data_IF_806985044492
#
_entry.id   IF_806985044492
#
_cell.length_a   1.000
_cell.length_b   1.000
_cell.length_c   1.000
_cell.angle_alpha   90.00
_cell.angle_beta   90.00
_cell.angle_gamma   90.00
#
_symmetry.space_group_name_H-M   'P 1'
#
loop_
_entity.id
_entity.type
_entity.pdbx_description
1 polymer ?
#
# COMPACT_ATOMS: atom_id res chain seq x y z
N UNK A 1 2.91 8.53 -22.53
CA UNK A 1 2.48 9.85 -22.08
C UNK A 1 2.60 9.86 -20.57
N UNK A 2 3.58 10.79 -20.18
CA UNK A 2 3.51 10.74 -18.87
C UNK A 2 2.59 11.87 -18.50
N UNK A 3 2.28 12.16 -17.21
CA UNK A 3 1.68 13.23 -16.39
C UNK A 3 1.89 13.15 -14.98
N UNK A 4 1.65 14.37 -15.22
CA UNK A 4 1.75 14.89 -13.06
C UNK A 4 0.76 14.82 -12.53
N UNK A 5 0.26 13.80 -11.89
CA UNK A 5 -0.85 14.06 -10.95
C UNK A 5 -0.44 14.69 -9.42
N UNK A 6 0.83 15.36 -9.06
CA UNK A 6 0.71 16.16 -7.62
C UNK A 6 2.37 16.21 -7.19
N UNK A 7 2.42 17.24 -7.12
CA UNK A 7 3.78 17.78 -6.47
C UNK A 7 3.44 18.15 -4.21
N UNK A 8 4.09 17.92 -4.20
CA UNK A 8 4.51 18.27 -2.80
C UNK A 8 5.82 18.70 -2.25
N UNK A 9 5.98 19.93 -2.12
CA UNK A 9 7.38 19.79 -1.10
C UNK A 9 7.54 19.72 -0.07
N UNK A 10 8.30 18.34 0.27
CA UNK A 10 8.80 17.88 1.86
C UNK A 10 8.86 19.04 3.30
N UNK A 11 10.09 19.58 2.50
CA UNK A 11 11.29 20.44 3.10
C UNK A 11 11.86 21.50 2.27
N UNK A 12 12.12 22.49 2.46
CA UNK A 12 12.92 23.38 1.89
C UNK A 12 13.93 23.54 1.07
N UNK A 13 14.79 22.11 1.39
CA UNK A 13 15.32 21.61 0.14
C UNK A 13 15.10 19.97 -0.70
N UNK A 14 13.75 19.43 -0.42
CA UNK A 14 12.99 18.20 -0.74
C UNK A 14 11.85 18.54 -1.69
N UNK A 15 11.89 18.16 -3.00
CA UNK A 15 9.71 17.71 -3.23
C UNK A 15 9.69 16.86 -4.41
N UNK A 16 8.94 16.17 -3.70
CA UNK A 16 8.41 14.81 -4.60
C UNK A 16 7.28 14.98 -5.31
N UNK A 17 7.42 14.16 -6.16
CA UNK A 17 6.52 14.75 -7.61
C UNK A 17 5.72 13.20 -7.91
N UNK A 18 4.70 13.08 -7.72
CA UNK A 18 4.07 11.80 -8.09
C UNK A 18 3.39 12.10 -9.67
N UNK A 19 3.73 11.24 -10.32
CA UNK A 19 3.05 11.13 -11.54
C UNK A 19 2.94 9.52 -12.64
N UNK A 20 2.15 9.37 -13.25
CA UNK A 20 1.89 8.57 -13.96
C UNK A 20 2.60 8.21 -15.43
N UNK A 21 3.51 7.21 -15.88
CA UNK A 21 4.33 6.61 -17.50
C UNK A 21 3.24 5.81 -18.00
N UNK A 22 2.70 4.75 -17.26
CA UNK A 22 1.82 3.86 -18.43
C UNK A 22 0.41 3.59 -17.49
N UNK A 23 -0.78 3.61 -18.34
CA UNK A 23 -2.30 3.18 -17.37
C UNK A 23 -2.12 3.08 -16.34
N UNK A 24 -1.81 2.29 -15.34
CA UNK A 24 -1.50 2.03 -13.51
C UNK A 24 -0.54 2.39 -13.19
N UNK A 25 0.10 2.03 -14.17
CA UNK A 25 2.34 2.22 -13.58
C UNK A 25 2.35 3.96 -13.01
N UNK A 26 3.04 4.24 -11.87
CA UNK A 26 2.58 5.54 -11.46
C UNK A 26 4.49 5.66 -10.98
N UNK A 27 4.70 6.76 -11.01
CA UNK A 27 6.50 6.97 -10.68
C UNK A 27 6.36 8.04 -9.57
N UNK A 28 7.19 8.17 -8.60
CA UNK A 28 7.58 8.58 -7.58
C UNK A 28 8.86 9.44 -7.83
N UNK A 29 8.95 10.92 -8.22
CA UNK A 29 10.35 11.28 -7.98
C UNK A 29 10.85 12.49 -7.29
N UNK A 30 11.82 12.10 -6.86
CA UNK A 30 12.31 12.91 -5.38
C UNK A 30 12.98 14.22 -6.23
N UNK A 31 13.37 15.33 -6.10
CA UNK A 31 13.81 16.77 -6.73
C UNK A 31 14.40 17.18 -5.39
N UNK A 32 15.92 17.40 -5.56
CA UNK A 32 16.44 18.61 -4.53
C UNK A 32 16.06 20.30 -5.11
N UNK A 33 16.01 20.84 -4.27
CA UNK A 33 15.50 22.16 -4.42
C UNK A 33 16.25 22.92 -4.84
N UNK A 34 17.77 23.18 -4.25
CA UNK A 34 18.65 23.64 -3.37
C UNK A 34 19.05 23.43 -5.32
N UNK A 35 19.71 22.30 -5.72
CA UNK A 35 20.14 22.28 -7.19
C UNK A 35 19.44 22.08 -8.51
N UNK A 36 17.93 21.91 -8.26
CA UNK A 36 17.43 21.51 -9.06
C UNK A 36 17.19 20.31 -9.87
N UNK A 37 17.64 18.98 -9.25
CA UNK A 37 17.97 18.41 -9.73
C UNK A 37 16.93 16.86 -9.27
N UNK A 38 17.04 16.52 -10.03
CA UNK A 38 16.68 14.65 -9.79
C UNK A 38 17.17 14.02 -8.57
N UNK A 39 17.26 13.87 -7.65
CA UNK A 39 18.13 12.67 -7.02
C UNK A 39 17.28 11.36 -6.44
N UNK A 40 16.35 11.13 -6.72
CA UNK A 40 16.11 9.73 -6.90
C UNK A 40 14.40 9.85 -8.01
N UNK A 41 14.09 8.44 -8.40
CA UNK A 41 12.76 8.37 -9.39
C UNK A 41 12.87 6.74 -9.23
N UNK A 42 11.36 6.22 -8.90
CA UNK A 42 11.14 4.75 -8.96
C UNK A 42 9.74 4.68 -9.04
N UNK A 43 9.44 3.99 -9.93
CA UNK A 43 8.06 3.05 -10.24
C UNK A 43 6.92 2.23 -9.32
N UNK A 44 5.89 2.55 -9.16
CA UNK A 44 5.24 2.31 -8.25
C UNK A 44 4.01 1.73 -8.74
N UNK A 45 2.77 1.38 -7.61
CA UNK A 45 1.21 1.59 -7.90
C UNK A 45 1.10 1.84 -7.01
N UNK A 46 -0.06 2.64 -6.93
CA UNK A 46 -0.71 3.41 -5.51
C UNK A 46 -0.10 4.01 -4.30
N UNK A 47 0.91 5.21 -5.01
CA UNK A 47 1.50 5.95 -3.99
C UNK A 47 0.92 6.54 -2.72
N UNK A 48 1.15 6.98 -1.52
CA UNK A 48 0.64 7.61 -1.09
C UNK A 48 1.87 8.15 0.03
N UNK A 49 1.74 9.10 -0.04
CA UNK A 49 2.61 10.78 1.08
C UNK A 49 2.20 10.28 2.50
N UNK A 50 2.49 10.00 3.30
CA UNK A 50 2.51 10.33 4.84
C UNK A 50 2.14 11.86 4.92
N UNK A 51 1.49 11.99 6.33
CA UNK A 51 1.15 13.56 6.35
C UNK A 51 2.38 14.45 7.10
N UNK A 52 3.08 13.75 7.79
CA UNK A 52 4.43 14.60 7.95
C UNK A 52 5.56 14.38 6.51
N UNK A 53 4.81 14.02 5.38
CA UNK A 53 6.20 13.90 3.96
C UNK A 53 7.36 13.39 4.68
N UNK A 54 7.51 12.51 5.32
CA UNK A 54 8.69 12.12 5.42
C UNK A 54 8.49 10.42 5.06
N UNK A 55 7.55 9.73 5.03
CA UNK A 55 7.48 8.33 3.46
C UNK A 55 6.34 8.64 3.04
N UNK A 56 6.71 7.89 1.83
CA UNK A 56 5.74 7.55 1.17
C UNK A 56 5.79 5.61 0.69
N UNK A 57 3.81 5.64 0.93
CA UNK A 57 3.58 3.64 0.94
C UNK A 57 3.31 3.44 -0.50
N UNK A 58 3.64 2.38 -0.70
CA UNK A 58 3.32 1.97 -2.33
C UNK A 58 3.25 0.30 -2.41
N UNK A 59 2.81 -0.23 -3.63
CA UNK A 59 3.01 -1.57 -4.08
C UNK A 59 3.97 -1.71 -4.59
N UNK A 60 4.50 -2.46 -5.15
CA UNK A 60 5.78 -2.86 -5.82
C UNK A 60 5.49 -2.96 -7.17
N UNK A 61 5.74 -2.19 -8.26
CA UNK A 61 5.75 -2.18 -9.47
C UNK A 61 6.18 -3.75 -10.20
N UNK A 62 4.98 -4.26 -11.32
CA UNK A 62 5.42 -5.96 -11.90
C UNK A 62 4.65 -5.20 -13.07
N UNK A 63 5.07 -6.58 -13.87
CA UNK A 63 4.84 -6.53 -15.76
C UNK A 63 3.20 -6.67 -15.26
N UNK A 64 2.20 -5.70 -16.04
CA UNK A 64 0.99 -6.07 -16.05
C UNK A 64 0.64 -7.24 -16.97
N UNK A 65 1.23 -7.10 -18.06
CA UNK A 65 1.00 -8.55 -19.03
C UNK A 65 2.06 -9.02 -19.50
N UNK A 66 1.51 -10.89 -19.24
CA UNK A 66 2.80 -11.47 -19.97
C UNK A 66 3.52 -12.42 -18.57
N UNK A 67 3.31 -12.30 -17.58
CA UNK A 67 3.48 -12.78 -16.34
C UNK A 67 2.23 -12.98 -15.35
N UNK A 68 3.07 -14.27 -14.98
CA UNK A 68 1.80 -15.26 -13.84
C UNK A 68 2.52 -14.94 -12.39
N UNK A 69 1.65 -15.55 -11.88
CA UNK A 69 2.18 -15.67 -10.50
C UNK A 69 2.31 -14.11 -9.82
N UNK A 70 1.91 -13.16 -10.00
CA UNK A 70 2.00 -11.98 -9.51
C UNK A 70 1.57 -11.82 -7.72
N UNK A 71 2.37 -11.16 -7.21
CA UNK A 71 1.50 -10.74 -5.95
C UNK A 71 1.93 -9.67 -5.64
N UNK A 72 1.27 -8.81 -4.32
CA UNK A 72 1.73 -7.44 -4.27
C UNK A 72 2.82 -7.50 -2.80
N UNK A 73 3.59 -6.55 -3.26
CA UNK A 73 4.53 -6.46 -2.02
C UNK A 73 4.25 -4.67 -1.93
N UNK A 74 4.17 -4.72 -0.63
CA UNK A 74 3.79 -3.17 0.22
C UNK A 74 5.39 -3.14 0.65
N UNK A 75 5.97 -1.68 0.07
CA UNK A 75 6.82 -0.87 0.56
C UNK A 75 6.61 0.25 0.97
N UNK A 76 7.69 1.04 2.06
CA UNK A 76 7.74 2.42 2.31
C UNK A 76 9.35 2.39 1.77
N UNK A 77 9.18 4.40 1.19
CA UNK A 77 10.51 4.90 0.81
C UNK A 77 10.25 5.93 1.76
N UNK A 78 11.87 6.48 3.08
CA UNK A 78 12.06 7.14 3.48
C UNK A 78 12.60 8.19 2.80
N UNK A 79 11.99 9.67 3.01
CA UNK A 79 12.65 10.80 2.47
C UNK A 79 13.47 11.44 2.81
N UNK A 80 13.83 11.05 4.26
CA UNK A 80 15.17 11.49 4.57
C UNK A 80 15.97 10.65 4.55
N UNK A 81 16.41 9.41 3.92
CA UNK A 81 17.43 9.25 3.40
C UNK A 81 17.53 9.12 2.24
N UNK A 82 18.69 9.00 1.67
CA UNK A 82 19.62 8.70 0.77
C UNK A 82 18.75 7.75 -0.55
N UNK A 83 18.98 8.15 -1.28
CA UNK A 83 18.77 6.91 -2.78
C UNK A 83 19.27 5.75 -2.13
N UNK A 84 20.92 5.52 -2.23
CA UNK A 84 21.21 4.22 -1.58
C UNK A 84 20.79 3.86 -0.83
N UNK A 85 20.37 4.47 0.46
CA UNK A 85 20.10 4.17 1.63
C UNK A 85 18.45 3.27 1.64
N UNK A 86 17.80 3.75 0.41
CA UNK A 86 16.51 2.97 0.26
C UNK A 86 16.40 1.88 -0.20
N UNK A 87 17.52 1.37 -0.68
CA UNK A 87 17.59 0.36 -1.54
C UNK A 87 18.23 -0.88 -0.52
N UNK A 88 18.26 -2.07 -1.04
CA UNK A 88 18.73 -3.61 -0.56
C UNK A 88 20.43 -3.18 -0.95
N UNK A 89 21.08 -4.23 0.01
CA UNK A 89 22.56 -4.61 -0.74
C UNK A 89 22.65 -4.78 -2.02
N UNK A 90 22.96 -4.23 -2.78
CA UNK A 90 23.74 -4.71 -4.16
C UNK A 90 22.82 -4.39 -5.01
N UNK A 91 21.54 -4.11 -4.96
CA UNK A 91 20.64 -2.77 -5.94
C UNK A 91 21.16 -1.57 -6.16
N UNK A 92 21.40 -1.52 -7.29
CA UNK A 92 22.17 -0.22 -8.17
C UNK A 92 21.01 0.85 -7.98
N UNK A 93 21.67 2.19 -7.77
CA UNK A 93 20.93 3.14 -8.24
C UNK A 93 19.86 3.63 -9.21
N UNK A 94 20.47 3.13 -10.46
CA UNK A 94 19.84 2.58 -11.86
C UNK A 94 18.47 1.78 -11.73
N UNK A 95 18.31 1.16 -10.92
CA UNK A 95 16.97 0.33 -10.60
C UNK A 95 16.23 1.26 -10.15
N UNK A 96 14.80 1.39 -10.96
CA UNK A 96 13.69 1.96 -10.66
C UNK A 96 12.80 1.10 -9.93
N UNK A 97 12.66 -0.33 -9.88
CA UNK A 97 11.23 -1.28 -9.19
C UNK A 97 12.06 -1.66 -8.07
N UNK A 98 12.98 -2.42 -7.79
CA UNK A 98 13.48 -2.41 -6.14
C UNK A 98 13.99 -1.22 -5.41
N UNK A 99 13.08 -0.06 -4.98
CA UNK A 99 13.53 0.90 -4.17
C UNK A 99 12.54 0.61 -2.98
N UNK A 100 12.85 0.95 -2.03
CA UNK A 100 12.55 1.02 -0.67
C UNK A 100 12.28 -0.24 0.26
N UNK A 101 11.81 -0.11 1.21
CA UNK A 101 11.87 -1.34 2.53
C UNK A 101 10.41 -1.97 2.19
N UNK A 102 10.53 -3.58 2.32
CA UNK A 102 8.90 -4.41 2.59
C UNK A 102 8.32 -4.06 3.87
N UNK A 103 7.38 -3.94 3.54
CA UNK A 103 6.72 -3.82 4.90
C UNK A 103 5.65 -5.63 5.10
N UNK A 104 5.30 -5.42 3.98
CA UNK A 104 4.19 -6.79 4.05
C UNK A 104 4.28 -6.94 3.05
N UNK A 105 3.91 -8.72 2.41
CA UNK A 105 4.01 -9.76 3.69
C UNK A 105 5.06 -9.56 4.61
N UNK A 106 5.12 -10.19 5.89
CA UNK A 106 6.70 -10.57 6.53
C UNK A 106 7.26 -11.38 5.66
N UNK A 107 8.48 -11.10 6.01
CA UNK A 107 9.59 -11.56 4.87
C UNK A 107 9.91 -11.83 3.40
N UNK A 108 9.00 -10.47 2.88
CA UNK A 108 9.31 -10.02 1.96
C UNK A 108 10.92 -9.42 1.76
N UNK A 109 11.40 -9.55 0.46
CA UNK A 109 12.62 -8.81 0.72
C UNK A 109 12.96 -7.81 -0.33
N UNK A 110 12.29 -7.85 -1.27
CA UNK A 110 12.56 -6.79 -2.27
C UNK A 110 13.55 -6.90 -3.32
N UNK A 111 13.70 -8.26 -3.68
CA UNK A 111 14.42 -8.46 -4.73
C UNK A 111 13.59 -8.47 -5.69
N UNK A 112 14.98 -8.14 -6.84
CA UNK A 112 14.40 -8.70 -8.33
C UNK A 112 13.57 -9.41 -8.50
N UNK A 113 11.96 -9.48 -9.08
CA UNK A 113 11.37 -10.53 -9.50
C UNK A 113 10.89 -11.47 -8.25
N UNK A 114 10.71 -10.89 -6.83
CA UNK A 114 10.69 -11.85 -5.67
C UNK A 114 8.56 -11.99 -5.99
N UNK A 115 8.33 -10.96 -6.52
CA UNK A 115 6.69 -10.27 -6.64
C UNK A 115 6.05 -10.90 -7.63
N UNK A 116 6.56 -12.23 -8.70
CA UNK A 116 6.28 -12.90 -9.94
C UNK A 116 6.54 -14.35 -9.60
N UNK A 117 5.45 -14.78 -9.97
CA UNK A 117 5.97 -16.32 -9.94
C UNK A 117 5.51 -17.04 -8.60
N UNK A 118 4.74 -16.35 -7.94
CA UNK A 118 4.17 -16.54 -7.00
C UNK A 118 2.68 -17.82 -6.70
N UNK A 119 3.66 -18.69 -5.91
CA UNK A 119 1.99 -19.49 -6.05
C UNK A 119 0.87 -18.91 -4.80
N UNK A 120 -0.49 -19.74 -5.56
CA UNK A 120 -1.44 -18.76 -5.74
C UNK A 120 -1.91 -18.99 -4.17
N UNK A 121 -1.92 -19.27 -3.87
CA UNK A 121 -2.09 -19.67 -1.88
C UNK A 121 -0.81 -18.65 -0.65
N UNK A 122 -0.24 -18.29 -1.68
CA UNK A 122 0.90 -16.80 -1.19
C UNK A 122 1.30 -15.69 -1.68
N UNK A 123 0.13 -15.92 -2.43
CA UNK A 123 -0.46 -13.98 -3.22
C UNK A 123 -0.82 -13.12 -2.25
N UNK A 124 -0.68 -11.93 -2.80
CA UNK A 124 -1.14 -10.73 -1.83
C UNK A 124 -1.39 -9.98 -2.87
N UNK A 125 -2.83 -9.47 -2.37
CA UNK A 125 -3.82 -8.21 -3.13
C UNK A 125 -4.03 -7.26 -2.24
N UNK A 126 -3.89 -6.44 -2.90
CA UNK A 126 -4.40 -4.78 -2.25
C UNK A 126 -6.25 -4.56 -2.00
N UNK A 127 -6.55 -5.12 -1.59
CA UNK A 127 -8.05 -5.00 -1.06
C UNK A 127 -9.05 -3.65 -0.93
N UNK A 128 -8.30 -3.03 -0.31
CA UNK A 128 -8.23 -1.25 -0.16
C UNK A 128 -8.16 -0.70 -0.82
N UNK A 129 -8.94 0.35 -1.56
CA UNK A 129 -8.70 1.40 -2.95
C UNK A 129 -6.79 2.02 -2.46
N UNK A 130 -6.51 2.10 -1.49
CA UNK A 130 -5.39 2.59 -1.49
C UNK A 130 -4.55 2.48 0.29
N UNK A 131 -3.90 2.95 0.69
CA UNK A 131 -2.83 2.88 1.71
C UNK A 131 -3.56 4.30 2.55
N UNK A 132 -3.55 3.85 4.00
CA UNK A 132 -4.44 5.44 5.02
C UNK A 132 -3.19 5.35 6.34
N UNK A 133 -2.91 6.46 6.28
CA UNK A 133 -1.70 6.72 7.37
C UNK A 133 -2.50 7.46 8.49
N UNK A 134 -1.88 7.06 9.88
CA UNK A 134 -2.31 7.71 11.01
C UNK A 134 -1.67 9.32 11.12
N UNK A 135 -2.47 10.10 11.32
CA UNK A 135 -2.61 11.48 11.26
C UNK A 135 -0.76 11.68 11.90
N UNK A 136 -0.18 11.07 12.75
CA UNK A 136 0.83 11.24 13.33
C UNK A 136 2.40 10.49 12.66
N UNK A 137 1.42 9.64 11.22
CA UNK A 137 2.50 8.99 10.29
C UNK A 137 3.17 7.87 10.92
N UNK A 138 2.70 7.31 12.05
CA UNK A 138 3.18 6.40 12.92
C UNK A 138 2.90 4.56 12.02
N UNK A 139 1.46 5.37 11.51
CA UNK A 139 1.06 3.53 11.83
C UNK A 139 0.71 3.78 9.99
N UNK A 140 0.43 2.65 9.27
CA UNK A 140 -0.19 2.43 7.92
C UNK A 140 -1.05 1.97 7.78
N UNK A 141 -2.25 1.72 7.54
CA UNK A 141 -3.52 1.18 7.27
C UNK A 141 -4.13 0.46 6.02
N UNK A 142 -4.36 -0.74 5.77
CA UNK A 142 -4.37 -1.06 4.31
C UNK A 142 -5.25 -2.66 4.28
N UNK A 143 -6.06 -2.75 3.54
CA UNK A 143 -6.66 -4.36 3.60
C UNK A 143 -5.78 -5.20 2.45
N UNK A 144 -5.48 -6.19 3.12
CA UNK A 144 -4.90 -7.20 2.20
C UNK A 144 -5.40 -8.59 1.69
N UNK A 145 -5.89 -8.67 0.62
CA UNK A 145 -6.35 -10.33 0.36
C UNK A 145 -5.40 -11.42 0.05
N UNK A 146 -5.20 -11.93 0.93
CA UNK A 146 -4.44 -13.30 0.39
C UNK A 146 -5.22 -15.01 1.13
N UNK A 147 -4.85 -15.89 0.53
CA UNK A 147 -5.41 -17.23 0.60
C UNK A 147 -6.90 -16.97 0.87
N UNK A 148 -7.16 -16.21 0.37
CA UNK A 148 -9.48 -16.40 -0.03
C UNK A 148 -9.97 -15.67 1.22
N UNK A 149 -9.00 -14.89 1.82
CA UNK A 149 -9.49 -14.36 2.93
C UNK A 149 -8.95 -12.30 2.94
N UNK A 150 -10.11 -11.42 3.10
CA UNK A 150 -9.28 -10.46 3.38
C UNK A 150 -8.81 -10.05 4.81
N UNK A 151 -7.59 -9.46 5.24
CA UNK A 151 -7.30 -9.12 6.68
C UNK A 151 -7.10 -7.63 6.27
N UNK A 152 -7.40 -7.07 7.50
CA UNK A 152 -7.00 -5.54 8.01
C UNK A 152 -5.53 -5.56 8.50
N UNK A 153 -4.49 -5.07 8.05
CA UNK A 153 -3.39 -4.93 8.00
C UNK A 153 -2.97 -3.15 8.70
N UNK A 154 -2.59 -3.51 10.00
CA UNK A 154 -1.82 -2.23 10.84
C UNK A 154 -0.37 -2.28 10.35
N UNK A 155 0.73 -1.33 10.10
CA UNK A 155 2.05 -1.47 10.19
C UNK A 155 2.69 -0.22 10.84
N UNK A 156 2.89 -0.46 11.86
CA UNK A 156 4.28 0.38 12.90
C UNK A 156 5.36 0.87 12.08
N UNK A 157 5.32 2.07 11.45
CA UNK A 157 6.28 2.37 10.94
C UNK A 157 7.59 3.42 11.70
N UNK A 158 8.26 3.17 12.36
CA UNK A 158 9.25 3.65 13.33
C UNK A 158 10.62 4.19 12.46
N UNK A 159 11.42 5.75 12.53
CA UNK A 159 12.33 6.13 12.11
C UNK A 159 13.50 4.89 12.27
N UNK A 160 14.18 4.15 11.49
CA UNK A 160 15.45 3.69 11.32
C UNK A 160 14.99 2.37 11.97
N UNK A 161 13.70 1.84 11.75
CA UNK A 161 13.18 0.50 12.16
C UNK A 161 13.05 -0.01 10.40
N UNK A 162 13.70 -0.89 10.03
CA UNK A 162 13.30 -1.30 8.39
C UNK A 162 12.39 -2.52 8.33
N UNK A 163 12.29 -3.35 9.72
CA UNK A 163 11.21 -3.95 10.29
C UNK A 163 9.77 -3.52 10.68
N UNK A 164 9.16 -2.85 10.29
CA UNK A 164 7.97 -2.93 10.71
C UNK A 164 6.93 -3.83 12.03
N UNK A 165 6.79 -3.26 12.96
CA UNK A 165 5.67 -3.90 13.55
C UNK A 165 4.11 -4.19 13.30
N UNK A 166 3.85 -5.36 12.80
CA UNK A 166 2.76 -5.65 11.73
C UNK A 166 1.35 -6.11 13.06
N UNK A 167 0.50 -5.44 13.25
CA UNK A 167 -1.01 -6.21 13.44
C UNK A 167 -1.68 -6.72 12.21
N UNK A 168 -2.70 -7.19 12.23
CA UNK A 168 -3.62 -8.12 11.52
C UNK A 168 -4.85 -8.27 11.99
N UNK A 169 -6.04 -8.24 11.81
CA UNK A 169 -7.58 -9.16 11.79
C UNK A 169 -8.01 -9.28 10.62
N UNK A 170 -8.31 -10.54 10.49
CA UNK A 170 -9.49 -10.86 9.36
C UNK A 170 -10.72 -10.91 9.78
N UNK A 171 -11.29 -10.13 7.74
CA UNK A 171 -12.84 -9.25 8.09
C UNK A 171 -13.19 -10.29 7.58
N UNK A 172 -14.49 -10.36 8.36
CA UNK A 172 -15.84 -11.51 7.96
C UNK A 172 -16.59 -11.01 6.73
N UNK A 173 -16.60 -11.25 6.23
CA UNK A 173 -17.35 -10.68 4.99
C UNK A 173 -18.99 -10.76 5.35
N UNK A 174 -19.72 -11.75 5.98
CA UNK A 174 -20.80 -11.88 6.84
C UNK A 174 -21.38 -11.16 7.68
N UNK A 175 -20.27 -10.69 8.17
CA UNK A 175 -20.93 -9.37 8.94
C UNK A 175 -21.03 -8.41 7.85
N UNK A 176 -19.94 -7.90 7.03
CA UNK A 176 -20.10 -6.71 6.61
C UNK A 176 -21.14 -6.84 5.47
N UNK A 177 -22.00 -7.81 4.56
CA UNK A 177 -22.42 -8.03 3.31
C UNK A 177 -24.04 -9.04 4.02
N UNK A 178 -24.91 -8.72 2.96
CA UNK A 178 -25.87 -9.55 2.87
C UNK A 178 -26.24 -10.47 2.11
N UNK A 179 -25.52 -11.77 2.69
CA UNK A 179 -25.46 -13.15 1.74
C UNK A 179 -26.88 -13.26 1.15
N UNK A 180 -28.08 -12.93 1.36
CA UNK A 180 -28.78 -13.26 1.12
C UNK A 180 -29.63 -12.47 -0.38
N UNK A 181 -29.17 -11.18 -0.36
CA UNK A 181 -29.40 -10.23 -1.31
C UNK A 181 -28.12 -9.93 -2.29
N UNK A 182 -27.06 -10.56 -1.77
CA UNK A 182 -26.12 -10.70 -2.53
C UNK A 182 -25.76 -11.85 -3.59
N UNK A 183 -26.83 -11.82 -4.78
CA UNK A 183 -27.20 -12.70 -5.49
C UNK A 183 -25.17 -13.55 -6.43
N UNK A 184 -25.29 -12.52 -7.20
CA UNK A 184 -23.83 -12.21 -8.04
C UNK A 184 -22.78 -12.86 -7.13
N UNK A 185 -22.48 -12.54 -5.57
CA UNK A 185 -21.11 -13.03 -4.81
C UNK A 185 -21.33 -14.10 -3.81
N UNK A 186 -22.49 -14.41 -3.69
CA UNK A 186 -22.80 -15.73 -2.78
C UNK A 186 -22.05 -16.20 -2.03
N UNK A 187 -21.13 -17.16 -3.06
CA UNK A 187 -19.79 -18.18 -2.79
C UNK A 187 -18.89 -16.90 -2.79
N UNK A 188 -18.51 -16.11 -2.81
CA UNK A 188 -17.51 -14.70 -3.01
C UNK A 188 -17.77 -13.57 -2.46
N UNK A 189 -18.24 -13.61 -1.17
CA UNK A 189 -18.85 -12.90 -0.26
C UNK A 189 -17.70 -11.19 -0.24
N UNK A 190 -16.41 -11.68 -0.02
CA UNK A 190 -15.43 -10.45 0.34
C UNK A 190 -15.33 -9.79 -0.94
N UNK A 191 -15.98 -9.31 -2.06
CA UNK A 191 -15.82 -9.41 -3.43
C UNK A 191 -16.76 -8.45 -3.19
N UNK A 192 -18.10 -8.22 -2.83
CA UNK A 192 -19.00 -7.40 -2.80
C UNK A 192 -18.75 -6.58 -2.46
N UNK A 193 -17.88 -5.74 -1.27
CA UNK A 193 -17.58 -5.04 -0.87
C UNK A 193 -15.79 -4.12 -1.15
N UNK A 194 -15.75 -2.92 -1.26
CA UNK A 194 -13.74 -2.42 -1.26
C UNK A 194 -13.94 -1.77 0.00
N UNK A 195 -12.79 -1.73 0.77
CA UNK A 195 -13.02 -0.60 1.61
C UNK A 195 -11.81 0.77 1.31
N UNK A 196 -12.88 1.57 1.23
CA UNK A 196 -12.69 3.26 0.83
C UNK A 196 -11.81 4.07 1.93
N UNK A 197 -12.22 3.82 2.83
CA UNK A 197 -11.54 4.79 4.42
C UNK A 197 -11.25 3.85 5.67
N UNK A 198 -10.26 4.16 5.92
CA UNK A 198 -9.66 3.76 6.68
C UNK A 198 -9.24 4.52 7.98
N UNK A 199 -10.50 4.85 9.30
CA UNK A 199 -9.72 5.62 9.93
C UNK A 199 -9.18 5.45 11.67
N UNK A 200 -8.21 6.25 12.17
CA UNK A 200 -7.76 5.49 13.13
C UNK A 200 -8.09 5.98 14.61
N UNK A 201 -8.83 5.39 15.18
CA UNK A 201 -9.92 5.72 16.44
C UNK A 201 -8.83 5.83 17.90
N UNK A 202 -7.75 5.25 17.71
CA UNK A 202 -6.86 5.51 18.55
C UNK A 202 -4.78 5.74 18.17
N UNK A 203 -4.59 6.95 18.96
CA UNK A 203 -2.91 6.97 18.64
C UNK A 203 -2.23 5.43 18.11
N UNK A 204 -2.18 4.55 19.22
CA UNK A 204 -1.64 3.81 18.68
C UNK A 204 -1.53 2.33 17.72
N UNK A 205 -2.83 2.72 16.78
CA UNK A 205 -2.71 2.35 15.77
C UNK A 205 -3.94 0.58 15.89
N UNK A 206 -4.10 0.27 17.82
CA UNK A 206 -5.07 -0.50 17.86
C UNK A 206 -6.45 -0.83 17.58
N UNK A 207 -6.96 0.64 17.40
CA UNK A 207 -8.36 0.54 16.89
C UNK A 207 -8.75 1.66 15.74
N UNK A 208 -9.44 1.11 14.48
CA UNK A 208 -9.65 1.44 13.46
C UNK A 208 -11.13 1.29 13.18
N UNK A 209 -11.35 2.37 12.18
CA UNK A 209 -13.00 2.08 11.40
C UNK A 209 -12.37 2.28 9.92
N UNK A 210 -13.32 1.30 9.66
CA UNK A 210 -13.69 0.15 8.14
C UNK A 210 -14.68 1.34 7.86
N UNK A 211 -14.52 1.90 6.29
CA UNK A 211 -15.88 1.99 5.77
C UNK A 211 -16.01 1.21 4.31
N UNK A 212 -16.73 1.00 3.77
CA UNK A 212 -16.97 0.11 2.25
C UNK A 212 -17.58 0.69 1.82
N UNK A 213 -17.69 0.59 0.25
CA UNK A 213 -18.18 0.87 -1.08
C UNK A 213 -18.75 -0.70 -1.40
N UNK A 214 -19.73 -0.84 -2.06
CA UNK A 214 -20.26 -2.10 -2.09
C UNK A 214 -20.37 -1.66 -3.88
N UNK A 215 -20.23 -2.95 -4.41
CA UNK A 215 -20.45 -3.20 -5.88
C UNK A 215 -22.13 -3.50 -6.57
N UNK A 216 -22.87 -3.76 -5.61
CA UNK A 216 -24.58 -4.01 -5.45
C UNK A 216 -24.85 -3.43 -4.29
N UNK A 217 -25.53 -2.21 -4.40
CA UNK A 217 -25.81 -1.76 -3.69
C UNK A 217 -26.95 -2.50 -1.90
N UNK A 218 -27.42 -3.71 -2.93
CA UNK A 218 -28.18 -4.67 -2.75
C UNK A 218 -27.27 -5.74 -1.18
N UNK A 219 -26.40 -6.04 -1.65
CA UNK A 219 -25.29 -6.87 -1.01
C UNK A 219 -25.18 -6.15 0.42
N UNK A 220 -25.26 -4.67 0.35
CA UNK A 220 -24.84 -4.13 1.95
C UNK A 220 -25.57 -4.62 2.83
N UNK A 221 -24.50 -4.70 4.13
CA UNK A 221 -25.24 -4.77 5.45
C UNK A 221 -24.70 -3.49 6.05
N UNK A 222 -23.81 -3.06 6.59
CA UNK A 222 -23.15 -2.34 7.08
C UNK A 222 -22.37 -0.93 6.23
N UNK A 223 -22.17 -0.01 6.62
CA UNK A 223 -21.62 1.03 6.04
C UNK A 223 -19.74 1.22 6.42
N UNK A 224 -20.00 0.52 7.50
CA UNK A 224 -18.80 0.23 8.45
C UNK A 224 -18.52 -0.24 9.80
N UNK A 225 -17.43 -0.38 10.08
CA UNK A 225 -17.39 -1.44 11.24
C UNK A 225 -16.11 -0.98 12.07
N UNK A 226 -16.16 -0.78 13.48
CA UNK A 226 -15.12 -0.48 14.52
C UNK A 226 -14.39 -1.88 14.51
N UNK A 227 -12.92 -1.99 14.61
CA UNK A 227 -12.32 -2.96 14.94
C UNK A 227 -10.54 -2.62 15.77
N UNK A 228 -10.66 -3.67 16.96
CA UNK A 228 -9.72 -3.93 17.58
C UNK A 228 -8.63 -4.94 17.19
N UNK A 229 -7.67 -4.31 17.09
CA UNK A 229 -6.41 -5.33 16.72
C UNK A 229 -5.58 -5.39 17.40
N UNK A 230 -4.96 -6.68 17.61
CA UNK A 230 -4.18 -7.52 18.62
C UNK A 230 -2.83 -6.64 18.93
#
# INVERSE_FOLDING_TARGET
MAQVDAIQVLSPSKTVILGRVQASVQIVTVVDNETARVTDSFLCFRPVVSPSGQFVAYVKVFPIHFVEGVSNEYLIYDFESTAVENRGPGIPITNDIDVGFPIFPLGSSNLPGDNVSVVEKDRHMLASERFFWSADSKNLAFVDWSNGRASIVVAEISRGSRIPRIASKPLDPQEISNSEHCKEYRDKLAFSFVVTQIEFLSFQGSHVRLKFRFNDPGCKRLDSIDLSLP
#
